data_IF_909339506178
#
_entry.id   IF_909339506178
#
_cell.length_a   1.000
_cell.length_b   1.000
_cell.length_c   1.000
_cell.angle_alpha   90.00
_cell.angle_beta   90.00
_cell.angle_gamma   90.00
#
_symmetry.space_group_name_H-M   'P 1'
#
loop_
_entity.id
_entity.type
_entity.pdbx_description
1 polymer ?
#
# COMPACT_ATOMS: atom_id res chain seq x y z
N UNK A 1 -41.37 23.84 -56.44
CA UNK A 1 -40.21 24.53 -55.58
C UNK A 1 -39.48 23.58 -54.24
N UNK A 2 -39.83 21.96 -54.68
CA UNK A 2 -39.79 21.36 -53.28
C UNK A 2 -38.28 20.62 -54.03
N UNK A 3 -37.47 20.57 -55.34
CA UNK A 3 -36.59 19.84 -55.85
C UNK A 3 -35.13 20.68 -55.14
N UNK A 4 -35.00 22.13 -54.22
CA UNK A 4 -34.28 22.37 -54.29
C UNK A 4 -33.99 22.53 -52.70
N UNK A 5 -34.96 22.40 -51.75
CA UNK A 5 -34.82 22.10 -50.30
C UNK A 5 -33.76 20.69 -50.15
N UNK A 6 -34.57 19.74 -51.02
CA UNK A 6 -33.91 18.26 -50.51
C UNK A 6 -32.44 17.92 -50.69
N UNK A 7 -31.69 19.17 -52.05
CA UNK A 7 -30.56 18.82 -51.94
C UNK A 7 -29.41 19.70 -50.99
N UNK A 8 -30.51 20.52 -49.98
CA UNK A 8 -29.75 21.78 -49.33
C UNK A 8 -29.67 20.69 -48.37
N UNK A 9 -30.53 19.95 -47.80
CA UNK A 9 -30.55 19.23 -46.22
C UNK A 9 -29.70 18.26 -46.74
N UNK A 10 -29.72 17.43 -47.70
CA UNK A 10 -28.36 16.47 -48.10
C UNK A 10 -27.00 17.34 -47.90
N UNK A 11 -26.75 18.51 -48.78
CA UNK A 11 -25.56 19.24 -48.75
C UNK A 11 -25.22 19.51 -47.02
N UNK A 12 -26.50 20.18 -46.15
CA UNK A 12 -26.16 20.02 -44.73
C UNK A 12 -25.47 19.27 -44.46
N UNK A 13 -26.19 17.92 -44.35
CA UNK A 13 -25.68 16.35 -43.62
C UNK A 13 -24.44 16.08 -44.34
N UNK A 14 -23.92 16.43 -45.69
CA UNK A 14 -22.95 15.87 -46.18
C UNK A 14 -21.74 17.12 -45.19
N UNK A 15 -22.16 18.43 -44.93
CA UNK A 15 -21.42 19.53 -44.59
C UNK A 15 -21.59 19.26 -42.93
N UNK A 16 -22.48 18.59 -42.16
CA UNK A 16 -22.04 17.83 -40.72
C UNK A 16 -21.23 16.85 -40.32
N UNK A 17 -21.09 15.90 -41.48
CA UNK A 17 -19.46 14.83 -41.78
C UNK A 17 -18.29 15.73 -41.89
N UNK A 18 -18.39 17.07 -40.94
CA UNK A 18 -17.19 17.01 -40.65
C UNK A 18 -16.29 15.88 -39.47
N UNK A 19 -15.76 15.52 -40.45
CA UNK A 19 -15.10 13.81 -39.49
C UNK A 19 -14.66 14.43 -38.42
N UNK A 20 -15.21 13.66 -37.37
CA UNK A 20 -13.83 14.33 -35.97
C UNK A 20 -12.54 12.81 -36.96
N UNK A 21 -11.66 13.84 -37.50
CA UNK A 21 -10.27 13.75 -38.06
C UNK A 21 -9.84 13.27 -36.28
N UNK A 22 -9.95 11.62 -36.07
CA UNK A 22 -9.15 11.54 -34.96
C UNK A 22 -7.75 11.67 -35.45
N UNK A 23 -6.95 13.06 -34.93
CA UNK A 23 -5.50 13.16 -35.15
C UNK A 23 -4.67 12.29 -34.74
N UNK A 24 -3.68 11.83 -35.91
CA UNK A 24 -2.69 11.06 -35.78
C UNK A 24 -2.02 10.71 -34.56
N UNK A 25 -1.99 11.46 -33.41
CA UNK A 25 -1.72 11.98 -31.96
C UNK A 25 -2.35 10.71 -31.35
N UNK A 26 -4.10 11.35 -31.84
CA UNK A 26 -5.06 10.50 -30.91
C UNK A 26 -4.93 8.80 -31.33
N UNK A 27 -4.58 8.84 -32.54
CA UNK A 27 -4.30 7.44 -33.12
C UNK A 27 -3.31 6.81 -31.76
N UNK A 28 -1.93 7.17 -32.42
CA UNK A 28 -1.07 6.99 -31.67
C UNK A 28 -0.72 6.73 -30.21
N UNK A 29 -1.95 7.33 -29.19
CA UNK A 29 -2.09 7.40 -28.17
C UNK A 29 -2.92 6.26 -27.60
N UNK A 30 -4.33 6.37 -28.80
CA UNK A 30 -5.05 5.12 -28.22
C UNK A 30 -3.86 3.78 -28.22
N UNK A 31 -3.31 3.66 -29.45
CA UNK A 31 -2.11 2.46 -29.34
C UNK A 31 -1.32 2.19 -28.40
N UNK A 32 -0.45 3.06 -27.92
CA UNK A 32 0.17 3.47 -26.65
C UNK A 32 -0.67 2.57 -25.69
N UNK A 33 -2.21 3.16 -25.13
CA UNK A 33 -3.42 2.39 -24.59
C UNK A 33 -3.09 1.25 -24.43
N UNK A 34 -3.12 0.52 -25.81
CA UNK A 34 -3.92 -0.97 -25.91
C UNK A 34 -2.30 -1.24 -25.64
N UNK A 35 -1.36 -0.90 -26.01
CA UNK A 35 -0.08 -2.02 -25.55
C UNK A 35 0.36 -2.07 -24.29
N UNK A 36 -0.45 -0.65 -24.11
CA UNK A 36 -0.06 -0.63 -21.89
C UNK A 36 -1.06 -1.47 -21.55
N UNK A 37 -1.87 -1.85 -22.35
CA UNK A 37 -2.89 -2.87 -21.12
C UNK A 37 -2.13 -4.15 -21.30
N UNK A 38 -2.03 -4.66 -22.79
CA UNK A 38 -1.02 -5.80 -23.39
C UNK A 38 0.54 -5.79 -22.48
N UNK A 39 0.63 -4.43 -21.62
CA UNK A 39 2.27 -4.66 -21.14
C UNK A 39 3.60 -4.93 -21.79
N UNK A 40 2.99 -4.43 -23.25
CA UNK A 40 3.85 -4.46 -24.58
C UNK A 40 4.78 -3.21 -23.75
N UNK A 41 5.35 -2.99 -23.22
CA UNK A 41 6.45 -1.75 -22.34
C UNK A 41 7.07 -1.01 -23.75
N UNK A 42 7.81 -1.82 -24.30
CA UNK A 42 8.65 -1.24 -25.26
C UNK A 42 7.94 -0.71 -26.40
N UNK A 43 6.97 -1.60 -26.98
CA UNK A 43 6.37 -0.94 -28.07
C UNK A 43 5.00 0.27 -27.37
N UNK A 44 5.09 0.19 -26.06
CA UNK A 44 3.79 1.43 -25.80
C UNK A 44 4.57 2.57 -25.87
N UNK A 45 6.21 2.63 -25.08
CA UNK A 45 7.41 3.57 -24.88
C UNK A 45 7.57 4.13 -26.31
N UNK A 46 7.82 3.61 -27.53
CA UNK A 46 7.69 3.83 -28.76
C UNK A 46 7.09 4.48 -29.26
N UNK A 47 5.65 4.21 -29.33
CA UNK A 47 4.31 5.39 -29.84
C UNK A 47 4.43 6.89 -28.60
N UNK A 48 4.62 6.52 -27.39
CA UNK A 48 4.49 7.51 -26.47
C UNK A 48 5.76 8.49 -27.07
N UNK A 49 6.83 7.96 -27.50
CA UNK A 49 7.88 8.87 -27.91
C UNK A 49 7.59 9.81 -28.97
N UNK A 50 6.95 9.34 -30.05
CA UNK A 50 6.45 9.68 -31.23
C UNK A 50 5.63 10.69 -30.84
N UNK A 51 4.38 10.29 -30.04
CA UNK A 51 3.41 11.64 -29.59
C UNK A 51 4.37 12.61 -28.58
N UNK A 52 5.31 12.45 -27.96
CA UNK A 52 6.32 13.38 -27.62
C UNK A 52 7.15 14.34 -28.31
N UNK A 53 7.61 13.73 -29.45
CA UNK A 53 8.36 14.71 -30.37
C UNK A 53 7.60 15.45 -31.11
N UNK A 54 6.10 15.73 -31.37
CA UNK A 54 5.25 16.38 -31.52
C UNK A 54 4.42 17.46 -30.65
N UNK A 55 4.54 16.86 -29.71
CA UNK A 55 3.44 17.41 -28.46
C UNK A 55 4.63 17.27 -27.20
N UNK A 56 5.56 18.06 -27.01
CA UNK A 56 6.65 17.64 -25.95
C UNK A 56 6.09 17.76 -24.47
N UNK A 57 5.27 18.76 -24.08
CA UNK A 57 4.17 18.74 -22.79
C UNK A 57 2.82 18.75 -22.70
N UNK A 58 2.67 17.52 -23.62
CA UNK A 58 1.51 16.11 -23.61
C UNK A 58 1.07 15.40 -22.33
N UNK A 59 1.02 16.05 -20.75
CA UNK A 59 0.72 15.23 -19.85
C UNK A 59 0.31 13.77 -19.81
N UNK A 60 -0.71 13.57 -20.07
CA UNK A 60 -0.50 11.77 -20.04
C UNK A 60 0.24 10.91 -20.81
N UNK A 61 0.71 11.46 -21.81
CA UNK A 61 2.53 10.78 -22.59
C UNK A 61 3.25 10.98 -21.45
N UNK A 62 3.39 12.34 -20.94
CA UNK A 62 4.82 11.90 -19.88
C UNK A 62 4.63 11.03 -18.85
N UNK A 63 3.33 10.92 -18.34
CA UNK A 63 2.98 9.94 -17.16
C UNK A 63 2.96 8.46 -17.93
N UNK A 64 2.54 8.38 -19.18
CA UNK A 64 3.10 6.93 -19.54
C UNK A 64 4.04 6.23 -20.10
N UNK A 65 4.69 7.63 -20.63
CA UNK A 65 6.46 7.09 -20.56
C UNK A 65 7.08 6.88 -19.43
N UNK A 66 6.54 7.59 -18.51
CA UNK A 66 7.46 7.48 -16.93
C UNK A 66 7.15 6.10 -16.53
N UNK A 67 5.93 5.52 -16.48
CA UNK A 67 5.17 4.51 -16.32
C UNK A 67 6.19 3.37 -16.92
N UNK A 68 6.22 3.63 -18.71
CA UNK A 68 6.48 2.22 -19.08
C UNK A 68 8.31 2.17 -18.84
N UNK A 69 8.82 2.81 -18.13
CA UNK A 69 10.42 3.37 -18.44
C UNK A 69 10.54 2.28 -16.69
N UNK A 70 9.53 2.39 -15.82
CA UNK A 70 9.63 2.02 -14.66
C UNK A 70 9.44 0.60 -15.09
N UNK A 71 8.63 0.01 -15.60
CA UNK A 71 8.11 -1.24 -15.95
C UNK A 71 9.23 -2.33 -16.65
N UNK A 72 10.46 -1.46 -17.56
CA UNK A 72 11.32 -1.69 -18.14
C UNK A 72 12.40 -1.72 -16.92
N UNK A 73 12.50 -1.70 -15.69
CA UNK A 73 13.49 -1.18 -15.07
C UNK A 73 14.43 -0.59 -15.23
N UNK A 74 13.46 0.81 -15.48
CA UNK A 74 14.72 2.51 -15.73
C UNK A 74 14.09 3.25 -15.02
N UNK A 75 14.50 2.68 -13.60
CA UNK A 75 13.98 3.90 -12.51
C UNK A 75 13.91 5.49 -12.47
N UNK A 76 15.32 5.58 -12.73
CA UNK A 76 15.68 6.89 -12.32
C UNK A 76 15.11 7.05 -13.28
N UNK A 77 15.50 7.11 -15.02
CA UNK A 77 14.63 7.94 -15.81
C UNK A 77 12.76 7.95 -15.65
N UNK A 78 12.59 7.26 -15.58
CA UNK A 78 10.85 7.07 -14.84
C UNK A 78 10.93 8.18 -13.22
N UNK A 79 11.32 7.76 -12.44
CA UNK A 79 11.54 9.14 -11.41
C UNK A 79 11.12 10.48 -12.42
N UNK A 80 12.71 11.01 -13.20
CA UNK A 80 12.54 12.13 -13.92
C UNK A 80 11.82 12.26 -14.83
N UNK A 81 10.95 11.07 -15.33
CA UNK A 81 9.88 11.75 -16.07
C UNK A 81 8.71 11.76 -15.35
N UNK A 82 8.23 11.31 -14.20
CA UNK A 82 7.32 11.67 -13.08
C UNK A 82 7.23 13.03 -12.86
N UNK A 83 8.09 13.61 -12.25
CA UNK A 83 8.79 14.99 -11.92
C UNK A 83 8.55 15.95 -13.16
N UNK A 84 8.57 15.34 -14.24
CA UNK A 84 8.18 16.36 -15.66
C UNK A 84 6.66 16.22 -15.44
N UNK A 85 6.05 15.06 -15.47
CA UNK A 85 4.50 15.03 -15.44
C UNK A 85 4.07 16.25 -14.42
N UNK A 86 4.42 15.66 -13.43
CA UNK A 86 4.02 17.28 -12.26
C UNK A 86 3.93 18.33 -12.26
N UNK A 87 4.79 18.99 -13.52
CA UNK A 87 5.29 20.35 -13.26
C UNK A 87 3.75 20.76 -14.49
N UNK A 88 3.32 19.42 -15.20
CA UNK A 88 2.26 19.56 -15.79
C UNK A 88 0.58 19.87 -15.32
N UNK A 89 -0.10 20.24 -16.31
CA UNK A 89 -1.59 20.45 -15.65
C UNK A 89 -1.94 18.81 -16.18
N UNK A 90 -1.81 17.96 -15.59
CA UNK A 90 -2.88 17.06 -15.40
C UNK A 90 -3.83 16.73 -14.38
N UNK A 91 -4.67 15.59 -14.97
CA UNK A 91 -5.97 15.45 -13.38
C UNK A 91 -5.01 14.93 -12.35
N UNK A 92 -6.04 15.13 -11.28
CA UNK A 92 -5.19 14.66 -10.43
C UNK A 92 -4.98 13.21 -9.90
N UNK A 93 -6.13 12.36 -10.38
CA UNK A 93 -6.14 10.48 -10.42
C UNK A 93 -4.65 10.40 -10.83
N UNK A 94 -3.98 11.23 -11.77
CA UNK A 94 -2.61 10.90 -12.60
C UNK A 94 -1.79 11.58 -12.00
N UNK A 95 -1.97 11.70 -10.91
CA UNK A 95 -0.94 12.97 -10.59
C UNK A 95 -0.95 12.04 -8.93
N UNK A 96 -1.77 11.76 -8.76
CA UNK A 96 -1.52 11.06 -7.15
C UNK A 96 -1.30 9.49 -7.41
N UNK A 97 -1.25 9.16 -8.84
CA UNK A 97 -0.55 7.63 -9.30
C UNK A 97 0.62 7.82 -8.99
N UNK A 98 1.08 9.21 -9.86
CA UNK A 98 2.38 9.30 -10.19
C UNK A 98 3.37 9.80 -8.86
N UNK A 99 2.82 9.68 -7.42
CA UNK A 99 3.47 10.23 -6.51
C UNK A 99 3.77 8.81 -5.72
N UNK A 100 3.33 8.33 -5.88
CA UNK A 100 3.11 6.65 -5.46
C UNK A 100 3.73 5.76 -5.86
N UNK A 101 3.89 5.87 -7.32
CA UNK A 101 4.57 5.46 -8.02
C UNK A 101 6.47 6.04 -7.95
N UNK A 102 6.32 7.01 -7.78
CA UNK A 102 7.29 7.60 -7.10
C UNK A 102 8.41 7.27 -5.69
N UNK A 103 7.19 6.93 -4.92
CA UNK A 103 7.54 6.89 -3.74
C UNK A 103 7.94 5.08 -3.69
N UNK A 104 7.79 4.31 -4.55
CA UNK A 104 7.72 3.00 -5.05
C UNK A 104 9.41 2.72 -5.36
N UNK A 105 9.62 3.43 -6.43
CA UNK A 105 10.91 3.53 -7.28
C UNK A 105 11.95 4.10 -6.27
N UNK A 106 11.43 5.31 -5.63
CA UNK A 106 12.64 6.10 -4.54
C UNK A 106 13.03 5.02 -3.77
N UNK A 107 12.06 4.26 -3.29
CA UNK A 107 12.26 3.12 -2.22
C UNK A 107 12.89 1.62 -2.44
N UNK A 108 12.67 1.52 -3.95
CA UNK A 108 13.55 0.61 -4.27
C UNK A 108 15.25 1.15 -4.14
N UNK A 109 15.20 2.18 -5.14
CA UNK A 109 16.50 2.80 -5.73
C UNK A 109 16.95 2.78 -4.08
N UNK A 110 16.69 3.41 -2.97
CA UNK A 110 17.08 3.27 -2.00
C UNK A 110 17.94 1.98 -1.38
N UNK A 111 16.80 0.67 -0.94
CA UNK A 111 17.32 -0.42 -0.79
C UNK A 111 18.36 -0.90 -1.78
N UNK A 112 18.48 -0.49 -2.68
CA UNK A 112 19.05 -0.78 -3.63
C UNK A 112 21.09 -0.06 -3.46
N UNK A 113 20.73 0.75 -2.62
CA UNK A 113 22.01 1.62 -1.58
C UNK A 113 21.96 2.62 -2.43
N UNK A 114 21.58 3.28 -3.43
CA UNK A 114 21.59 4.54 -3.80
C UNK A 114 21.21 5.67 -2.81
N UNK A 115 22.45 6.37 -2.29
CA UNK A 115 21.69 7.91 -1.63
C UNK A 115 20.89 8.66 -1.72
N UNK A 116 20.34 9.87 -1.78
CA UNK A 116 19.47 10.92 -1.87
C UNK A 116 18.03 10.40 -2.19
N UNK A 117 17.66 9.00 -2.49
CA UNK A 117 16.49 8.78 -2.59
C UNK A 117 15.72 8.53 -1.48
N UNK A 118 16.04 8.45 -0.28
CA UNK A 118 15.37 8.11 0.51
C UNK A 118 14.50 9.62 1.40
N UNK A 119 15.22 11.03 0.64
CA UNK A 119 14.59 12.01 1.25
C UNK A 119 13.60 12.41 -0.25
N UNK A 120 13.49 11.86 -1.10
CA UNK A 120 12.44 11.71 -1.76
C UNK A 120 10.97 10.77 -1.39
N UNK A 121 11.26 9.93 -0.36
CA UNK A 121 9.99 9.57 0.49
C UNK A 121 9.50 10.08 1.36
N UNK A 122 10.63 10.76 2.30
CA UNK A 122 10.58 11.83 3.14
C UNK A 122 9.90 13.06 2.87
N UNK A 123 9.81 13.93 1.94
CA UNK A 123 9.09 14.98 1.03
C UNK A 123 7.97 14.54 1.08
N UNK A 124 7.42 13.63 0.54
CA UNK A 124 6.30 12.77 0.68
C UNK A 124 5.42 13.02 1.67
N UNK A 125 5.80 12.78 3.04
CA UNK A 125 5.15 13.00 4.52
C UNK A 125 4.18 14.32 4.19
N UNK A 126 5.07 15.19 3.75
CA UNK A 126 4.68 16.81 3.67
C UNK A 126 3.27 16.81 2.72
N UNK A 127 2.96 15.71 1.62
CA UNK A 127 1.61 16.11 0.45
C UNK A 127 0.90 16.57 0.62
N UNK A 128 0.16 17.53 0.43
CA UNK A 128 -1.46 17.76 0.36
C UNK A 128 -2.61 16.56 0.38
N UNK A 129 -2.27 15.35 -0.58
CA UNK A 129 -2.92 14.27 -0.22
C UNK A 129 -2.95 13.34 1.19
N UNK A 130 -3.94 12.77 1.28
CA UNK A 130 -3.51 11.89 2.26
C UNK A 130 -3.22 10.97 2.22
N UNK A 131 -3.93 10.25 1.34
CA UNK A 131 -3.24 8.78 0.64
C UNK A 131 -1.73 8.91 0.43
N UNK A 132 -0.96 10.09 -0.33
CA UNK A 132 0.52 9.96 -0.55
C UNK A 132 1.40 9.95 0.59
N UNK A 133 0.51 10.94 1.45
CA UNK A 133 1.68 10.23 2.71
C UNK A 133 1.37 9.46 3.68
N UNK A 134 0.14 9.03 3.77
CA UNK A 134 0.50 7.63 4.23
C UNK A 134 0.77 6.38 3.63
N UNK A 135 0.84 6.45 2.14
CA UNK A 135 1.55 5.51 1.31
C UNK A 135 3.22 5.87 1.71
N UNK A 136 3.73 6.92 1.62
CA UNK A 136 5.18 7.45 2.21
C UNK A 136 5.50 6.67 3.41
N UNK A 137 4.32 7.28 5.04
CA UNK A 137 4.90 6.47 5.64
C UNK A 137 4.41 5.44 5.82
N UNK A 138 3.67 4.61 5.19
CA UNK A 138 3.63 3.08 5.09
C UNK A 138 5.49 2.20 4.50
N UNK A 139 5.83 2.92 3.48
CA UNK A 139 7.00 2.55 2.77
C UNK A 139 8.17 2.79 3.76
N UNK A 140 8.26 3.87 4.25
CA UNK A 140 9.43 4.01 5.67
C UNK A 140 9.12 3.27 6.71
N UNK A 141 8.21 2.44 7.51
CA UNK A 141 7.80 1.54 8.09
C UNK A 141 8.93 0.10 7.59
N UNK A 142 8.98 0.10 6.53
CA UNK A 142 9.88 -0.91 5.90
C UNK A 142 11.25 -1.09 5.98
N UNK A 143 12.06 0.13 6.50
CA UNK A 143 13.18 0.55 6.80
C UNK A 143 13.70 0.24 7.85
N UNK A 144 15.16 -0.51 8.13
CA UNK A 144 15.64 -1.01 9.34
C UNK A 144 16.26 0.13 9.95
N UNK A 145 16.28 1.49 9.30
CA UNK A 145 17.02 2.21 10.17
C UNK A 145 15.35 2.85 11.27
N UNK A 146 15.35 2.68 12.12
CA UNK A 146 14.58 3.40 13.19
C UNK A 146 14.36 4.71 13.15
N UNK A 147 15.29 5.39 13.48
CA UNK A 147 15.31 6.66 13.72
C UNK A 147 14.56 7.44 12.41
N UNK A 148 14.63 7.13 11.00
CA UNK A 148 14.29 7.68 9.83
C UNK A 148 12.88 7.02 9.40
N UNK A 149 12.63 5.63 10.00
CA UNK A 149 11.13 5.17 10.15
C UNK A 149 10.10 5.92 10.94
N UNK A 150 11.06 6.35 12.25
CA UNK A 150 10.03 6.73 13.41
C UNK A 150 9.59 8.61 12.85
N UNK A 151 9.99 9.32 11.28
CA UNK A 151 9.39 10.23 10.96
C UNK A 151 7.95 10.03 9.99
N UNK A 152 7.32 8.87 9.97
CA UNK A 152 6.28 8.37 9.48
C UNK A 152 5.42 8.02 10.41
N UNK A 153 5.80 8.18 12.14
CA UNK A 153 4.52 8.16 13.27
C UNK A 153 3.87 9.10 13.16
N UNK A 154 4.11 10.28 13.10
CA UNK A 154 2.80 11.13 13.31
C UNK A 154 1.90 11.21 12.49
N UNK A 155 2.21 10.78 11.11
CA UNK A 155 1.01 10.25 10.06
C UNK A 155 0.58 8.59 10.11
N UNK A 156 1.06 7.90 10.35
CA UNK A 156 0.50 6.69 10.79
C UNK A 156 -0.28 6.81 12.09
N UNK A 157 0.04 7.32 13.25
CA UNK A 157 -0.85 7.79 14.55
C UNK A 157 -2.08 8.30 13.63
N UNK A 158 -2.25 9.05 13.30
CA UNK A 158 -3.84 10.20 12.64
C UNK A 158 -4.08 9.24 12.14
N UNK A 159 -3.93 8.43 10.78
CA UNK A 159 -4.67 7.34 10.02
C UNK A 159 -5.02 6.38 11.24
N UNK A 160 -4.54 4.97 12.06
CA UNK A 160 -4.56 4.54 12.87
C UNK A 160 -6.04 4.58 13.48
N UNK A 161 -6.25 6.74 14.04
CA UNK A 161 -6.78 7.16 14.93
C UNK A 161 -8.47 7.29 14.17
N UNK A 162 -9.02 7.24 12.80
CA UNK A 162 -9.50 7.04 11.78
C UNK A 162 -10.24 6.25 12.09
N UNK A 163 -11.91 6.19 12.52
CA UNK A 163 -12.61 5.05 12.36
C UNK A 163 -13.89 4.96 11.07
N UNK A 164 -13.20 5.61 9.67
CA UNK A 164 -13.76 6.01 8.99
C UNK A 164 -12.99 4.58 7.93
N UNK A 165 -12.17 4.02 7.98
CA UNK A 165 -12.04 2.96 6.74
C UNK A 165 -10.86 2.08 8.13
N UNK A 166 -11.63 1.06 8.48
CA UNK A 166 -11.17 0.24 9.47
C UNK A 166 -9.83 -0.65 8.92
N UNK A 167 -9.65 -0.84 7.73
CA UNK A 167 -8.47 -2.07 6.84
C UNK A 167 -7.60 -0.82 7.14
N UNK A 168 -7.33 0.38 6.60
CA UNK A 168 -6.44 1.39 6.39
C UNK A 168 -6.01 1.72 7.92
N UNK A 169 -7.17 1.81 9.10
CA UNK A 169 -6.48 1.66 10.03
C UNK A 169 -5.49 0.57 10.96
N UNK A 170 -5.91 -0.77 10.30
CA UNK A 170 -5.16 -2.10 10.85
C UNK A 170 -3.76 -1.33 10.20
N UNK A 171 -3.73 -1.53 8.83
CA UNK A 171 -2.42 -1.42 8.21
C UNK A 171 -1.54 -0.21 8.68
N UNK A 172 -2.36 1.17 9.14
CA UNK A 172 -1.16 1.82 9.88
C UNK A 172 -1.01 1.07 11.20
N UNK A 173 -1.50 0.49 12.08
CA UNK A 173 -1.31 -0.18 13.28
C UNK A 173 -0.08 -1.06 13.08
N UNK A 174 -0.23 -1.82 12.02
CA UNK A 174 1.09 -2.87 11.83
C UNK A 174 2.30 -2.18 11.36
N UNK A 175 2.23 -1.08 10.94
CA UNK A 175 3.48 -0.16 10.28
C UNK A 175 4.04 0.63 11.54
N UNK A 176 3.05 1.04 12.59
CA UNK A 176 3.59 1.79 13.71
C UNK A 176 4.04 0.18 14.38
N UNK A 177 4.05 -1.19 14.15
CA UNK A 177 4.61 -2.05 15.41
C UNK A 177 6.13 -2.31 14.42
N UNK A 178 6.02 -2.75 13.29
CA UNK A 178 7.08 -2.29 12.30
C UNK A 178 8.89 -1.47 12.92
N UNK A 179 8.24 -0.23 13.14
CA UNK A 179 8.65 0.72 13.58
C UNK A 179 9.29 0.15 15.00
N UNK A 180 8.29 0.46 16.11
CA UNK A 180 8.09 0.38 17.33
C UNK A 180 6.79 0.39 17.90
N UNK A 181 6.60 -1.06 18.71
CA UNK A 181 5.59 -1.78 18.91
C UNK A 181 4.76 -0.50 20.22
N UNK A 182 5.73 0.18 20.65
CA UNK A 182 5.01 0.90 21.81
C UNK A 182 4.71 2.18 21.38
N UNK A 183 4.35 2.10 19.75
CA UNK A 183 3.50 3.40 19.18
C UNK A 183 2.25 3.49 19.17
N UNK A 184 1.33 2.10 19.58
CA UNK A 184 0.17 1.85 19.84
C UNK A 184 -0.74 2.11 21.22
N UNK A 185 0.37 2.87 21.84
CA UNK A 185 -0.18 2.78 23.40
C UNK A 185 -1.09 3.89 23.43
N UNK A 186 -2.13 4.48 22.86
CA UNK A 186 -3.00 5.24 22.85
C UNK A 186 -4.37 4.74 23.53
N UNK A 187 -4.22 3.85 23.54
CA UNK A 187 -5.79 3.00 24.28
C UNK A 187 -5.26 3.02 25.60
N UNK A 188 -6.51 3.51 26.53
CA UNK A 188 -7.00 3.65 27.85
C UNK A 188 -7.11 2.02 28.75
N UNK A 189 -5.70 1.17 28.34
CA UNK A 189 -6.13 -0.11 28.89
C UNK A 189 -4.48 -0.18 29.43
N UNK A 190 -3.75 0.35 30.83
CA UNK A 190 -2.51 -0.13 31.59
C UNK A 190 -2.67 -1.44 31.13
N UNK A 191 -1.84 -2.32 30.49
CA UNK A 191 -1.33 -3.37 30.46
C UNK A 191 0.42 -3.15 30.73
N UNK A 192 0.59 -2.52 32.33
CA UNK A 192 1.88 -2.63 32.99
C UNK A 192 3.18 -3.57 32.21
N UNK A 193 3.94 -2.71 31.49
CA UNK A 193 5.33 -3.37 31.40
C UNK A 193 5.15 -4.62 30.43
N UNK A 194 4.51 -4.47 29.17
CA UNK A 194 4.25 -5.30 27.50
C UNK A 194 4.89 -4.87 26.43
N UNK A 195 5.55 -3.60 26.94
CA UNK A 195 6.18 -2.70 25.73
C UNK A 195 7.07 -3.96 25.04
N UNK A 196 7.55 -5.11 25.28
CA UNK A 196 8.93 -5.90 25.07
C UNK A 196 8.07 -7.03 24.89
N UNK A 197 7.25 -7.39 25.29
CA UNK A 197 6.54 -8.65 25.75
C UNK A 197 6.51 -9.37 24.81
N UNK A 198 7.10 -10.86 24.69
CA UNK A 198 6.98 -11.72 23.45
C UNK A 198 5.72 -12.93 23.51
N UNK A 199 4.49 -13.10 22.90
CA UNK A 199 3.99 -14.12 22.89
C UNK A 199 4.29 -15.17 22.29
N UNK A 200 5.15 -16.42 22.99
CA UNK A 200 5.82 -18.18 22.40
C UNK A 200 4.26 -18.78 22.25
N UNK A 201 4.01 -19.43 21.25
CA UNK A 201 3.34 -20.70 21.31
C UNK A 201 4.11 -21.82 20.63
N UNK A 202 3.98 -22.72 21.85
CA UNK A 202 4.88 -24.00 21.22
C UNK A 202 4.06 -24.92 21.48
N UNK A 203 3.79 -26.03 20.24
CA UNK A 203 3.46 -27.39 19.93
C UNK A 203 4.18 -28.08 20.25
N UNK A 204 4.26 -29.32 20.99
CA UNK A 204 5.01 -30.49 21.49
C UNK A 204 4.44 -31.74 21.43
N UNK A 205 4.68 -32.84 20.38
CA UNK A 205 4.13 -33.91 20.04
C UNK A 205 4.46 -34.77 21.12
N UNK A 206 3.54 -35.53 21.95
CA UNK A 206 3.69 -36.41 23.03
C UNK A 206 4.50 -37.62 22.49
N UNK A 207 4.53 -38.34 21.63
CA UNK A 207 5.29 -39.66 20.97
C UNK A 207 6.96 -39.37 20.71
N UNK A 208 7.02 -37.62 20.76
CA UNK A 208 8.59 -37.68 20.32
C UNK A 208 9.04 -36.69 21.59
N UNK A 209 8.00 -36.11 22.19
CA UNK A 209 8.46 -35.35 23.22
C UNK A 209 8.89 -33.84 22.76
N UNK A 210 8.82 -33.81 21.41
CA UNK A 210 9.95 -32.87 20.34
C UNK A 210 9.05 -31.77 20.20
N UNK A 211 9.00 -29.97 20.22
CA UNK A 211 8.34 -29.16 20.13
C UNK A 211 8.18 -29.66 18.70
N UNK A 212 7.22 -29.41 17.57
CA UNK A 212 6.66 -29.55 16.32
C UNK A 212 6.55 -28.04 15.92
N UNK A 213 5.96 -27.23 16.22
CA UNK A 213 5.83 -25.67 15.78
C UNK A 213 6.38 -25.15 17.06
N UNK A 214 7.57 -23.83 17.01
CA UNK A 214 7.34 -22.61 18.15
C UNK A 214 7.27 -21.21 17.21
N UNK A 215 6.23 -20.54 17.41
CA UNK A 215 5.82 -19.24 16.76
C UNK A 215 6.62 -18.14 18.42
N UNK A 216 7.43 -17.15 17.96
CA UNK A 216 7.62 -16.40 18.57
C UNK A 216 6.82 -14.65 18.19
N UNK A 217 5.89 -13.92 18.64
CA UNK A 217 5.66 -12.58 17.99
C UNK A 217 5.36 -11.67 19.29
N UNK A 218 5.61 -10.38 18.76
CA UNK A 218 5.62 -9.49 19.83
C UNK A 218 3.90 -9.50 20.39
N UNK A 219 3.68 -9.34 21.26
CA UNK A 219 2.64 -9.74 22.06
C UNK A 219 1.26 -8.67 21.59
N UNK A 220 1.89 -6.80 21.20
CA UNK A 220 0.89 -6.62 20.92
C UNK A 220 0.47 -6.92 19.49
N UNK A 221 1.58 -7.41 18.81
CA UNK A 221 0.80 -8.03 17.14
C UNK A 221 0.13 -9.20 17.45
N UNK A 222 0.13 -9.92 18.63
CA UNK A 222 -0.67 -11.11 18.81
C UNK A 222 -2.55 -10.24 19.53
N UNK A 223 -2.20 -9.39 20.19
CA UNK A 223 -3.31 -8.76 20.58
C UNK A 223 -3.79 -8.39 19.24
N UNK A 224 -3.53 -7.50 18.75
CA UNK A 224 -4.13 -6.73 17.19
C UNK A 224 -4.62 -8.15 16.50
N UNK A 225 -4.26 -9.47 16.22
CA UNK A 225 -4.46 -9.89 15.41
C UNK A 225 -6.29 -10.92 15.93
N UNK A 226 -5.86 -10.72 17.51
CA UNK A 226 -7.22 -11.77 17.73
C UNK A 226 -8.50 -10.76 17.64
N UNK A 227 -7.83 -8.86 17.99
CA UNK A 227 -9.05 -8.02 18.28
C UNK A 227 -9.65 -7.62 16.54
N UNK A 228 -8.82 -8.28 15.64
CA UNK A 228 -8.88 -8.39 14.12
C UNK A 228 -9.97 -9.17 14.00
N UNK A 229 -10.36 -10.32 15.17
CA UNK A 229 -11.28 -11.58 14.48
C UNK A 229 -12.57 -10.77 14.11
N UNK A 230 -12.99 -11.18 12.92
CA UNK A 230 -14.60 -11.78 12.45
C UNK A 230 -15.15 -11.86 13.79
N UNK A 231 -16.57 -11.15 14.00
CA UNK A 231 -17.41 -11.62 15.28
C UNK A 231 -17.91 -12.58 15.00
N UNK A 232 -18.45 -13.26 14.01
CA UNK A 232 -18.94 -14.98 14.24
C UNK A 232 -17.56 -15.63 14.59
N UNK A 233 -16.32 -15.46 14.60
CA UNK A 233 -15.12 -16.54 14.89
C UNK A 233 -14.94 -15.98 16.18
N UNK A 234 -15.40 -14.97 16.79
CA UNK A 234 -15.00 -14.81 18.18
C UNK A 234 -16.29 -15.45 19.10
N UNK A 235 -17.45 -14.92 18.17
CA UNK A 235 -18.37 -16.12 18.73
C UNK A 235 -18.52 -17.37 18.55
N UNK A 236 -17.71 -18.04 17.61
CA UNK A 236 -17.84 -19.44 17.62
C UNK A 236 -16.59 -20.06 18.43
N UNK A 237 -15.66 -19.12 18.97
CA UNK A 237 -14.60 -19.29 20.09
C UNK A 237 -15.47 -18.95 21.72
N UNK A 238 -15.94 -18.34 22.01
CA UNK A 238 -16.79 -17.94 22.92
C UNK A 238 -17.70 -18.99 23.24
N UNK A 239 -18.95 -19.37 22.32
CA UNK A 239 -19.60 -20.81 21.96
C UNK A 239 -18.47 -22.29 22.76
N UNK A 240 -17.61 -22.73 22.65
CA UNK A 240 -16.75 -23.51 22.87
C UNK A 240 -16.05 -23.23 24.47
N UNK A 241 -15.94 -22.09 24.92
CA UNK A 241 -15.69 -21.58 26.68
C UNK A 241 -14.60 -20.93 26.73
N UNK A 242 -13.78 -20.55 25.09
CA UNK A 242 -12.64 -19.80 24.97
C UNK A 242 -12.85 -18.14 24.90
N UNK A 243 -13.06 -17.05 26.02
CA UNK A 243 -12.87 -15.77 25.89
C UNK A 243 -11.80 -15.16 25.22
N UNK A 244 -11.90 -14.61 24.28
CA UNK A 244 -10.22 -14.06 24.00
C UNK A 244 -9.78 -12.39 24.81
N UNK A 245 -10.88 -12.22 25.15
CA UNK A 245 -10.87 -11.03 26.53
C UNK A 245 -10.05 -11.70 27.57
N UNK A 246 -10.41 -12.71 28.03
CA UNK A 246 -10.40 -13.59 29.42
C UNK A 246 -8.62 -14.02 29.02
N UNK A 247 -8.68 -14.77 27.54
CA UNK A 247 -7.16 -15.05 27.42
C UNK A 247 -5.89 -14.09 27.53
N UNK A 248 -6.42 -12.82 26.98
CA UNK A 248 -5.45 -11.75 26.75
C UNK A 248 -5.12 -11.55 28.50
N UNK A 249 -6.14 -11.34 28.84
CA UNK A 249 -6.30 -10.57 30.01
C UNK A 249 -5.24 -11.34 31.25
N UNK A 250 -5.11 -12.79 31.11
CA UNK A 250 -4.88 -13.80 31.58
C UNK A 250 -3.16 -14.24 31.05
N UNK A 251 -2.50 -13.88 29.92
CA UNK A 251 -1.43 -13.39 29.00
C UNK A 251 -0.84 -12.18 29.40
N UNK A 252 -1.62 -11.38 29.89
CA UNK A 252 -0.91 -10.16 30.03
C UNK A 252 -0.56 -10.12 31.48
N UNK A 253 -1.51 -9.96 32.55
CA UNK A 253 -1.33 -9.88 33.96
C UNK A 253 -0.65 -11.12 34.56
N UNK A 254 -0.69 -12.45 34.06
CA UNK A 254 0.13 -13.64 34.78
C UNK A 254 1.64 -14.22 34.01
N UNK A 255 2.09 -14.69 34.73
CA UNK A 255 3.28 -15.78 33.92
C UNK A 255 2.94 -16.92 33.30
N UNK A 256 1.68 -17.16 33.97
CA UNK A 256 1.20 -18.29 33.54
C UNK A 256 1.28 -18.88 32.01
N UNK A 257 1.47 -20.14 32.51
CA UNK A 257 1.37 -20.88 30.62
C UNK A 257 0.29 -21.75 30.87
N UNK A 258 -0.87 -21.35 29.44
CA UNK A 258 -1.70 -21.94 29.27
C UNK A 258 -1.60 -22.79 28.66
N UNK A 259 -1.69 -24.16 28.78
CA UNK A 259 -2.04 -25.57 28.38
C UNK A 259 -2.91 -26.04 27.67
N UNK A 260 -3.02 -26.69 26.34
CA UNK A 260 -4.19 -26.99 25.83
C UNK A 260 -3.81 -28.59 25.57
N UNK A 261 -4.26 -29.74 26.08
CA UNK A 261 -3.95 -31.21 25.82
C UNK A 261 -5.06 -31.54 24.70
N UNK A 262 -4.34 -32.32 23.84
CA UNK A 262 -5.22 -32.94 22.92
C UNK A 262 -4.32 -34.59 22.82
N UNK A 263 -4.60 -35.77 22.20
CA UNK A 263 -4.24 -36.86 22.12
C UNK A 263 -3.11 -37.02 22.08
N UNK A 264 -2.45 -36.38 20.80
CA UNK A 264 -1.23 -36.26 20.06
C UNK A 264 -0.66 -35.04 20.74
N UNK A 265 -0.85 -34.19 20.94
CA UNK A 265 0.11 -32.68 21.07
C UNK A 265 -0.45 -31.78 22.34
N UNK A 266 0.41 -31.31 22.84
CA UNK A 266 0.55 -30.26 24.17
C UNK A 266 1.01 -29.06 23.31
N UNK A 267 -0.48 -28.18 23.14
CA UNK A 267 0.00 -26.56 23.20
C UNK A 267 0.31 -25.52 24.15
N UNK A 268 1.26 -25.03 24.43
CA UNK A 268 1.89 -24.10 25.02
C UNK A 268 1.89 -22.83 24.75
N UNK A 269 1.16 -21.85 25.37
CA UNK A 269 1.10 -20.28 25.41
C UNK A 269 1.30 -19.45 26.61
N UNK A 270 2.50 -19.21 26.26
CA UNK A 270 2.99 -18.14 27.73
C UNK A 270 3.35 -17.08 26.75
N UNK A 271 3.55 -15.46 27.95
CA UNK A 271 4.86 -14.34 27.56
C UNK A 271 5.55 -14.20 27.87
N UNK A 272 6.49 -14.21 27.31
CA UNK A 272 7.72 -13.91 27.81
C UNK A 272 8.19 -11.93 27.90
N UNK A 273 8.74 -11.66 29.13
CA UNK A 273 8.62 -10.37 29.45
C UNK A 273 10.34 -10.25 29.28
N UNK A 274 11.15 -9.65 28.52
CA UNK A 274 12.59 -8.82 28.55
C UNK A 274 12.79 -8.31 29.57
#
# INVERSE_FOLDING_TARGET
MKRSLTAILLALLLGAAVSATVSPEDVSMERAKILLFDKQWRRALAEIDRVLETHPDFAPALYYRARCLAELGRKKEALTGYKRFLEMNGSETLREEARISMIDLAFSLHSGGMKGYLQTILDFLDSPRQTVRFYAALKLSYLDEKKTAAKAVPVLKRVAKKRSDPDLADRAKIALLRIDPRHLEDSPSDVNGMDNAMLRIEVVNHRTGKPSLTIRIPFMLARLALEALPEAERKALQSRGYSLDRIIQTLSSSREIIRLETEDEEVRIWVDHK
#
